data_IF_696274419479
#
_entry.id   IF_696274419479
#
_cell.length_a   1.000
_cell.length_b   1.000
_cell.length_c   1.000
_cell.angle_alpha   90.00
_cell.angle_beta   90.00
_cell.angle_gamma   90.00
#
_symmetry.space_group_name_H-M   'P 1'
#
loop_
_entity.id
_entity.type
_entity.pdbx_description
1 polymer ?
#
# COMPACT_ATOMS: atom_id res chain seq x y z
N UNK A 1 -2.95 38.93 15.25
CA UNK A 1 -1.99 37.96 15.19
C UNK A 1 -1.97 36.30 15.45
N UNK A 2 -2.60 36.18 13.91
CA UNK A 2 -3.28 34.94 13.76
C UNK A 2 -1.91 33.46 13.91
N UNK A 3 -1.94 32.73 14.32
CA UNK A 3 -1.22 31.26 14.52
C UNK A 3 -1.01 30.83 13.57
N UNK A 4 0.41 30.49 13.20
CA UNK A 4 1.23 29.79 11.35
C UNK A 4 0.87 28.47 12.01
N UNK A 5 0.76 28.08 12.82
CA UNK A 5 1.02 26.53 12.93
C UNK A 5 -0.61 25.50 12.33
N UNK A 6 -1.15 26.07 12.16
CA UNK A 6 -2.15 25.58 11.19
C UNK A 6 -2.38 24.94 9.57
N UNK A 7 -1.67 25.64 9.24
CA UNK A 7 -1.82 25.58 7.63
C UNK A 7 -1.01 24.10 7.02
N UNK A 8 -0.40 23.03 7.95
CA UNK A 8 0.43 21.87 7.33
C UNK A 8 -0.28 20.48 8.38
N UNK A 9 -1.23 21.00 9.46
CA UNK A 9 -1.68 19.81 9.54
C UNK A 9 -2.80 18.70 9.12
N UNK A 10 -3.32 19.31 8.00
CA UNK A 10 -4.13 18.73 7.16
C UNK A 10 -3.88 17.66 5.65
N UNK A 11 -2.47 18.09 5.49
CA UNK A 11 -1.96 17.18 4.04
C UNK A 11 -1.60 15.78 4.06
N UNK A 12 -0.88 15.34 5.26
CA UNK A 12 -0.52 13.93 5.10
C UNK A 12 -1.04 12.93 6.15
N UNK A 13 -2.28 13.47 7.06
CA UNK A 13 -3.55 12.62 7.59
C UNK A 13 -4.81 12.33 6.76
N UNK A 14 -4.84 12.87 5.66
CA UNK A 14 -5.89 12.53 4.81
C UNK A 14 -6.06 11.76 4.23
N UNK A 15 -4.90 11.24 2.73
CA UNK A 15 -4.88 10.33 2.47
C UNK A 15 -5.65 8.43 2.92
N UNK A 16 -4.93 8.08 4.27
CA UNK A 16 -5.58 6.92 4.81
C UNK A 16 -6.78 7.34 5.15
N UNK A 17 -7.19 8.24 5.71
CA UNK A 17 -8.26 8.44 6.38
C UNK A 17 -9.37 9.18 5.58
N UNK A 18 -9.28 9.91 4.46
CA UNK A 18 -10.12 10.29 4.11
C UNK A 18 -11.00 8.95 2.67
N UNK A 19 -11.00 8.19 2.65
CA UNK A 19 -10.85 6.81 2.34
C UNK A 19 -12.58 6.26 3.00
N UNK A 20 -13.14 6.79 3.93
CA UNK A 20 -14.35 6.28 4.22
C UNK A 20 -15.22 7.80 4.64
N UNK A 21 -15.04 8.65 3.82
CA UNK A 21 -16.19 9.33 4.04
C UNK A 21 -16.75 9.97 2.72
N UNK A 22 -17.31 9.58 1.54
CA UNK A 22 -18.36 10.52 0.75
C UNK A 22 -18.91 9.78 0.01
N UNK A 23 -20.31 9.73 -0.42
CA UNK A 23 -20.96 8.84 -0.96
C UNK A 23 -21.11 8.95 -2.45
N UNK A 24 -21.26 7.35 -3.97
CA UNK A 24 -22.22 7.76 -4.65
C UNK A 24 -22.20 8.46 -5.66
N UNK A 25 -21.74 8.19 -6.76
CA UNK A 25 -22.38 8.09 -7.94
C UNK A 25 -22.11 7.26 -9.25
N UNK A 26 -23.54 6.74 -10.15
CA UNK A 26 -23.25 5.82 -10.95
C UNK A 26 -22.50 5.51 -12.15
N UNK A 27 -22.41 4.47 -12.10
CA UNK A 27 -22.93 3.61 -13.48
C UNK A 27 -22.74 4.11 -14.93
N UNK A 28 -22.09 4.03 -16.36
CA UNK A 28 -22.68 2.63 -17.14
C UNK A 28 -21.60 2.08 -18.25
N UNK A 29 -22.07 0.79 -18.37
CA UNK A 29 -21.66 0.02 -18.72
C UNK A 29 -22.07 0.34 -20.08
N UNK A 30 -21.24 -0.30 -21.06
CA UNK A 30 -21.61 -0.59 -22.65
C UNK A 30 -20.92 -1.60 -23.35
N UNK A 31 -21.51 -2.81 -23.32
CA UNK A 31 -21.30 -4.07 -24.09
C UNK A 31 -21.03 -3.82 -25.73
N UNK A 32 -20.14 -4.99 -26.23
CA UNK A 32 -20.42 -4.90 -28.15
C UNK A 32 -18.99 -4.92 -28.30
N UNK A 33 -18.71 -5.89 -29.33
CA UNK A 33 -19.62 -6.55 -30.15
C UNK A 33 -17.82 -7.27 -30.60
N UNK A 34 -18.55 -8.62 -31.42
CA UNK A 34 -17.40 -9.68 -31.77
C UNK A 34 -16.37 -10.06 -32.64
N UNK A 35 -15.17 -10.49 -32.98
CA UNK A 35 -14.22 -10.60 -33.77
C UNK A 35 -13.81 -12.08 -34.31
N UNK A 36 -13.71 -12.59 -34.97
CA UNK A 36 -13.51 -13.09 -35.85
C UNK A 36 -12.10 -14.32 -35.79
N UNK A 37 -12.47 -15.73 -35.80
CA UNK A 37 -11.31 -16.48 -35.51
C UNK A 37 -10.73 -16.97 -36.46
N UNK A 38 -9.68 -16.71 -37.06
CA UNK A 38 -8.31 -17.05 -37.79
C UNK A 38 -7.38 -17.91 -37.12
N UNK A 39 -6.71 -18.60 -37.85
CA UNK A 39 -5.49 -19.82 -36.90
C UNK A 39 -4.76 -18.63 -37.46
N UNK A 40 -3.80 -18.44 -35.90
CA UNK A 40 -2.15 -18.24 -36.54
C UNK A 40 -1.52 -19.37 -36.40
N UNK A 41 -0.11 -19.75 -37.01
CA UNK A 41 0.21 -20.73 -37.11
C UNK A 41 1.05 -20.33 -35.47
N UNK A 42 1.94 -22.04 -35.27
CA UNK A 42 2.41 -21.91 -33.86
C UNK A 42 3.83 -21.22 -34.21
N UNK A 43 3.86 -20.19 -32.85
CA UNK A 43 4.84 -20.06 -32.89
C UNK A 43 6.10 -20.34 -31.70
N UNK A 44 6.94 -20.87 -31.40
CA UNK A 44 7.58 -21.13 -30.33
C UNK A 44 6.63 -20.72 -28.79
N UNK A 45 6.30 -21.98 -28.07
CA UNK A 45 5.90 -21.31 -27.03
C UNK A 45 7.31 -21.19 -25.48
N UNK A 46 7.64 -19.77 -26.42
CA UNK A 46 8.27 -18.84 -25.00
C UNK A 46 6.98 -19.18 -24.04
N UNK A 47 7.16 -19.72 -22.98
CA UNK A 47 6.54 -19.48 -21.59
C UNK A 47 6.92 -18.00 -21.44
N UNK A 48 5.68 -17.37 -21.45
CA UNK A 48 4.98 -16.53 -21.01
C UNK A 48 5.02 -16.73 -19.31
N UNK A 49 5.71 -16.58 -18.44
CA UNK A 49 5.65 -16.62 -17.33
C UNK A 49 4.30 -15.84 -16.74
N UNK A 50 3.21 -15.76 -17.29
CA UNK A 50 1.74 -15.82 -16.41
C UNK A 50 2.06 -15.62 -15.14
N UNK A 51 1.91 -14.81 -14.43
CA UNK A 51 2.16 -14.35 -13.20
C UNK A 51 1.48 -14.90 -12.66
N UNK A 52 1.82 -15.87 -11.14
CA UNK A 52 1.21 -16.59 -10.64
C UNK A 52 0.17 -15.82 -9.57
N UNK A 53 -1.16 -16.21 -10.51
CA UNK A 53 -2.18 -15.14 -9.84
C UNK A 53 -3.05 -15.61 -8.80
N UNK A 54 -2.35 -17.35 -8.71
CA UNK A 54 -2.88 -18.35 -7.58
C UNK A 54 -2.04 -18.46 -6.56
N UNK A 55 -0.97 -18.38 -6.57
CA UNK A 55 -0.03 -18.34 -5.78
C UNK A 55 0.18 -16.47 -4.98
N UNK A 56 -0.13 -15.50 -5.59
CA UNK A 56 -0.35 -14.03 -5.42
C UNK A 56 -1.63 -14.28 -4.33
N UNK A 57 -3.07 -14.58 -4.87
CA UNK A 57 -3.52 -15.57 -3.60
C UNK A 57 -3.57 -15.53 -2.46
N UNK A 58 -2.79 -16.54 -2.74
CA UNK A 58 -2.74 -17.50 -1.32
C UNK A 58 -1.68 -16.52 -0.26
N UNK A 59 -0.96 -16.22 -0.87
CA UNK A 59 -0.17 -15.25 -0.35
C UNK A 59 -0.80 -13.84 0.39
N UNK A 60 -1.64 -13.39 -0.01
CA UNK A 60 -2.83 -12.46 0.00
C UNK A 60 -3.42 -12.70 1.25
N UNK A 61 -3.95 -14.08 0.96
CA UNK A 61 -5.11 -14.50 2.18
C UNK A 61 -4.35 -14.90 3.63
N UNK A 62 -3.29 -15.57 3.39
CA UNK A 62 -2.57 -15.94 4.26
C UNK A 62 -1.61 -14.59 5.24
N UNK A 63 -1.53 -13.57 4.08
CA UNK A 63 -0.82 -12.30 5.35
C UNK A 63 -1.82 -11.51 5.90
N UNK A 64 -3.38 -11.04 5.06
CA UNK A 64 -4.78 -10.93 6.04
C UNK A 64 -4.93 -11.62 6.95
N UNK A 65 -4.74 -13.09 7.11
CA UNK A 65 -5.23 -14.05 8.33
C UNK A 65 -4.21 -13.61 9.39
N UNK A 66 -3.15 -13.39 9.09
CA UNK A 66 -1.79 -13.24 10.02
C UNK A 66 -2.61 -11.81 10.63
N UNK A 67 -2.70 -10.71 10.00
CA UNK A 67 -3.10 -9.43 10.58
C UNK A 67 -4.62 -9.65 11.40
N UNK A 68 -5.66 -9.81 11.08
CA UNK A 68 -6.59 -10.06 11.37
C UNK A 68 -6.29 -11.13 12.48
N UNK A 69 -5.39 -12.15 12.78
CA UNK A 69 -5.14 -12.93 14.05
C UNK A 69 -4.70 -12.13 15.45
N UNK A 70 -3.70 -11.12 15.14
CA UNK A 70 -3.32 -10.28 16.21
C UNK A 70 -4.14 -8.87 16.40
N UNK A 71 -5.30 -8.43 15.15
CA UNK A 71 -5.83 -7.09 15.63
C UNK A 71 -6.77 -7.87 16.47
N UNK A 72 -7.67 -8.95 16.34
CA UNK A 72 -8.73 -9.18 16.83
C UNK A 72 -8.34 -10.18 18.30
N UNK A 73 -7.00 -10.45 18.28
CA UNK A 73 -6.41 -10.89 19.84
C UNK A 73 -6.58 -9.92 21.20
N UNK A 74 -7.75 -9.92 22.04
CA UNK A 74 -7.84 -9.24 23.28
C UNK A 74 -6.73 -8.93 24.07
N UNK A 75 -5.94 -10.59 24.28
CA UNK A 75 -4.91 -10.41 24.96
C UNK A 75 -3.67 -10.02 24.84
N UNK A 76 -3.53 -9.33 23.66
CA UNK A 76 -2.18 -8.41 23.15
C UNK A 76 -2.29 -7.07 23.64
N UNK A 77 -1.30 -6.51 24.19
CA UNK A 77 -1.17 -5.24 24.29
C UNK A 77 -1.10 -4.48 23.40
N UNK A 78 -1.16 -2.93 23.03
CA UNK A 78 -0.91 -2.63 21.97
C UNK A 78 0.61 -2.79 21.59
N UNK A 79 1.12 -2.95 22.24
CA UNK A 79 3.03 -3.06 22.31
C UNK A 79 3.22 -4.66 21.43
N UNK A 80 2.58 -5.17 21.45
CA UNK A 80 2.58 -6.51 21.31
C UNK A 80 2.24 -6.46 19.66
N UNK A 81 0.88 -6.16 19.56
CA UNK A 81 0.28 -5.70 18.07
C UNK A 81 1.37 -5.26 17.45
N UNK A 82 1.67 -4.06 17.90
CA UNK A 82 2.62 -3.19 17.16
C UNK A 82 4.08 -3.62 16.59
N UNK A 83 4.21 -5.06 17.41
CA UNK A 83 5.51 -6.11 17.34
C UNK A 83 4.88 -6.85 16.52
N UNK A 84 3.96 -7.29 16.15
CA UNK A 84 3.64 -8.40 14.81
C UNK A 84 3.78 -7.49 14.09
N UNK A 85 2.42 -6.32 14.00
CA UNK A 85 2.57 -5.80 12.74
C UNK A 85 3.88 -5.23 12.19
N UNK A 86 4.94 -4.89 12.42
CA UNK A 86 5.97 -4.48 11.87
C UNK A 86 6.91 -5.97 11.38
N UNK A 87 6.54 -7.18 11.70
CA UNK A 87 6.95 -8.43 11.63
C UNK A 87 6.28 -8.83 10.34
N UNK A 88 4.75 -8.56 9.86
CA UNK A 88 3.86 -8.35 9.03
C UNK A 88 4.84 -7.55 7.88
N UNK A 89 4.81 -6.94 8.08
CA UNK A 89 5.42 -5.62 7.17
C UNK A 89 7.11 -6.16 6.71
N UNK A 90 8.03 -6.60 7.81
CA UNK A 90 9.27 -7.41 6.76
C UNK A 90 9.13 -8.56 5.95
N UNK A 91 8.16 -9.52 6.57
CA UNK A 91 7.65 -10.71 5.96
C UNK A 91 6.80 -10.83 4.80
N UNK A 92 5.98 -9.53 4.58
CA UNK A 92 5.47 -9.03 3.22
C UNK A 92 4.64 -8.50 2.19
N UNK A 93 5.77 -7.13 2.91
CA UNK A 93 6.60 -5.84 1.85
C UNK A 93 7.45 -5.63 1.70
N UNK A 94 7.71 -5.27 0.16
CA UNK A 94 9.20 -4.64 -0.29
C UNK A 94 9.12 -3.77 0.24
N UNK A 95 9.64 -3.32 1.38
CA UNK A 95 9.44 -1.64 1.99
C UNK A 95 10.72 -1.22 1.38
N UNK A 96 11.50 -1.42 1.32
CA UNK A 96 12.72 -1.11 0.46
C UNK A 96 12.13 -0.26 -1.03
N UNK A 97 11.79 -1.24 -1.83
CA UNK A 97 11.39 -0.71 -3.24
C UNK A 97 10.12 0.27 -2.98
N UNK A 98 9.31 -0.25 -2.05
CA UNK A 98 7.94 1.45 -2.01
C UNK A 98 8.63 2.27 -1.18
N UNK A 99 10.05 2.34 -0.58
CA UNK A 99 9.81 3.76 0.28
C UNK A 99 11.09 4.76 -0.92
N UNK A 100 11.65 3.80 -2.09
CA UNK A 100 12.31 4.16 -2.91
C UNK A 100 11.69 4.95 -4.03
N UNK A 101 10.47 4.14 -4.41
CA UNK A 101 9.58 5.10 -5.13
C UNK A 101 8.68 6.24 -4.23
N UNK A 102 8.36 6.11 -3.16
CA UNK A 102 7.86 7.34 -2.30
C UNK A 102 8.86 8.27 -2.49
N UNK A 103 10.03 8.26 -2.74
CA UNK A 103 11.12 9.13 -2.17
C UNK A 103 10.87 9.52 -4.33
N UNK A 104 11.18 9.01 -4.64
CA UNK A 104 11.00 9.62 -6.23
C UNK A 104 11.77 10.03 -7.12
N UNK A 105 12.47 11.12 -7.60
CA UNK A 105 13.58 11.69 -8.10
C UNK A 105 14.18 11.63 -7.56
N UNK A 106 14.17 12.62 -6.00
CA UNK A 106 15.24 12.72 -4.95
C UNK A 106 15.65 11.70 -4.40
N UNK A 107 15.66 10.08 -4.47
CA UNK A 107 16.53 8.85 -4.36
C UNK A 107 17.68 9.22 -5.24
N UNK A 108 17.44 9.56 -6.41
CA UNK A 108 19.17 9.90 -7.28
C UNK A 108 20.01 10.86 -6.34
N UNK A 109 19.15 12.00 -6.10
CA UNK A 109 20.25 13.38 -5.35
C UNK A 109 20.43 12.84 -3.89
N UNK A 110 20.21 12.09 -3.06
CA UNK A 110 20.33 11.77 -1.81
C UNK A 110 21.64 10.98 -1.93
N UNK A 111 22.96 11.57 -1.03
CA UNK A 111 23.49 10.27 -0.13
C UNK A 111 23.26 9.34 0.06
N UNK A 112 24.09 8.59 -0.05
CA UNK A 112 24.04 6.99 0.25
C UNK A 112 23.62 7.06 2.19
N UNK A 113 24.11 8.09 2.97
CA UNK A 113 23.54 8.34 4.11
C UNK A 113 22.20 8.57 4.44
N UNK A 114 22.21 9.47 3.03
CA UNK A 114 20.63 10.03 3.74
C UNK A 114 19.21 8.96 2.92
N UNK A 115 19.88 8.24 2.01
CA UNK A 115 18.83 6.73 1.33
C UNK A 115 18.83 6.01 3.00
N UNK A 116 19.82 5.51 3.39
CA UNK A 116 19.73 4.36 4.52
C UNK A 116 18.92 4.89 5.66
N UNK A 117 18.87 6.10 6.36
CA UNK A 117 18.80 7.00 7.21
C UNK A 117 17.03 7.24 6.84
N UNK A 118 17.01 7.72 5.17
CA UNK A 118 15.36 7.73 4.63
C UNK A 118 14.67 6.29 5.13
N UNK A 119 15.09 5.26 4.36
CA UNK A 119 14.74 3.56 4.65
C UNK A 119 14.34 3.36 5.91
N UNK A 120 15.27 4.02 7.12
CA UNK A 120 14.98 3.10 8.25
C UNK A 120 13.69 4.26 8.95
N UNK A 121 13.81 5.72 9.03
CA UNK A 121 12.82 6.62 8.92
C UNK A 121 11.49 6.21 8.41
N UNK A 122 11.25 6.22 7.64
CA UNK A 122 10.47 5.13 6.22
C UNK A 122 9.78 4.39 6.99
N UNK A 123 9.80 2.97 7.36
CA UNK A 123 9.45 1.70 8.01
C UNK A 123 9.04 2.66 9.19
N UNK A 124 9.65 3.37 10.55
CA UNK A 124 9.25 3.75 11.32
C UNK A 124 7.72 4.60 11.43
N UNK A 125 7.92 5.18 10.72
CA UNK A 125 7.09 6.56 9.81
C UNK A 125 5.56 5.58 10.00
N UNK A 126 5.65 4.11 8.91
CA UNK A 126 4.50 3.50 8.52
C UNK A 126 3.91 2.90 9.43
N UNK A 127 5.13 2.24 10.83
CA UNK A 127 4.52 1.24 11.56
C UNK A 127 3.77 2.31 12.79
N UNK A 128 3.86 3.54 12.79
CA UNK A 128 3.08 4.25 13.76
C UNK A 128 2.04 4.81 13.24
N UNK A 129 1.91 5.05 12.13
CA UNK A 129 1.00 5.91 11.23
C UNK A 129 -0.23 5.01 11.37
N UNK A 130 -0.09 3.17 10.88
CA UNK A 130 -1.14 2.47 10.84
C UNK A 130 -1.18 1.86 12.35
N UNK A 131 -0.01 1.90 13.36
CA UNK A 131 -0.82 0.93 14.49
C UNK A 131 -1.61 1.64 15.85
N UNK A 132 -1.72 3.01 15.59
CA UNK A 132 -3.06 3.94 15.84
C UNK A 132 -3.76 4.04 15.66
N UNK A 133 -4.18 2.72 14.74
CA UNK A 133 -5.62 3.01 14.62
C UNK A 133 -6.24 1.23 14.91
N UNK A 134 -4.99 0.67 15.58
CA UNK A 134 -5.47 -0.81 15.70
C UNK A 134 -6.26 -1.44 16.73
N UNK A 135 -6.70 0.24 17.22
CA UNK A 135 -8.25 0.10 18.15
C UNK A 135 -9.34 0.68 17.68
N UNK A 136 -9.17 0.59 16.60
CA UNK A 136 -10.42 1.02 15.52
C UNK A 136 -10.66 -0.58 14.78
N UNK A 137 -10.08 -0.95 14.78
CA UNK A 137 -10.79 -2.34 14.44
C UNK A 137 -11.59 -3.06 14.77
N UNK A 138 -12.86 -3.55 14.53
CA UNK A 138 -14.27 -3.85 15.09
C UNK A 138 -14.52 -4.93 14.05
N UNK A 139 -13.87 -6.15 13.90
CA UNK A 139 -14.06 -7.58 13.67
C UNK A 139 -13.75 -7.38 12.28
N UNK A 140 -13.60 -6.55 11.40
CA UNK A 140 -13.84 -6.39 9.96
C UNK A 140 -13.12 -7.74 9.33
N UNK A 141 -14.19 -8.29 8.31
CA UNK A 141 -13.15 -9.66 7.60
C UNK A 141 -12.78 -9.09 6.76
N UNK A 142 -12.04 -10.43 5.70
CA UNK A 142 -11.15 -10.22 4.43
C UNK A 142 -11.99 -11.03 3.56
N UNK A 143 -11.63 -10.70 2.39
CA UNK A 143 -12.22 -11.67 1.21
C UNK A 143 -11.57 -11.38 -0.38
N UNK A 144 -10.34 -12.33 -0.83
CA UNK A 144 -10.06 -11.76 -1.94
C UNK A 144 -11.01 -12.02 -2.86
N UNK A 145 -11.85 -11.42 -3.71
CA UNK A 145 -12.60 -11.06 -5.06
C UNK A 145 -12.06 -11.86 -6.43
N UNK A 146 -10.41 -11.51 -6.89
CA UNK A 146 -10.38 -12.65 -7.60
C UNK A 146 -8.47 -12.16 -8.00
N UNK A 147 -8.33 -11.83 -9.32
CA UNK A 147 -6.66 -11.50 -9.43
C UNK A 147 -6.66 -11.34 -11.10
N UNK A 148 -5.66 -10.45 -11.41
CA UNK A 148 -4.94 -10.37 -12.25
C UNK A 148 -3.95 -9.83 -12.71
N UNK A 149 -3.01 -10.37 -13.93
CA UNK A 149 -1.90 -10.06 -14.07
C UNK A 149 -1.50 -8.47 -14.56
N UNK A 150 -0.56 -7.90 -14.36
CA UNK A 150 0.33 -6.80 -14.06
C UNK A 150 1.30 -6.62 -14.49
N UNK A 151 1.67 -7.01 -15.81
CA UNK A 151 2.79 -7.12 -16.48
C UNK A 151 3.74 -8.48 -16.40
N UNK A 152 4.93 -8.78 -16.63
CA UNK A 152 5.51 -10.16 -16.14
C UNK A 152 5.20 -10.53 -15.66
N UNK A 153 5.39 -9.46 -13.95
CA UNK A 153 6.38 -10.26 -12.46
C UNK A 153 5.43 -9.44 -11.66
N UNK A 154 4.29 -9.26 -11.71
CA UNK A 154 3.06 -8.20 -10.81
C UNK A 154 2.01 -8.68 -10.92
N UNK A 155 1.39 -9.29 -10.34
CA UNK A 155 -0.56 -9.66 -10.10
C UNK A 155 -0.91 -8.59 -9.07
N UNK A 156 -1.99 -7.91 -9.57
CA UNK A 156 -3.04 -7.23 -9.09
C UNK A 156 -4.02 -8.46 -8.24
N UNK A 157 -3.90 -8.87 -7.50
CA UNK A 157 -4.97 -9.42 -6.04
C UNK A 157 -5.72 -8.04 -5.56
N UNK A 158 -7.45 -8.40 -6.00
CA UNK A 158 -8.35 -7.83 -5.04
C UNK A 158 -8.87 -8.33 -4.58
N UNK A 159 -9.63 -7.46 -3.17
CA UNK A 159 -10.47 -7.34 -2.12
C UNK A 159 -11.11 -6.81 -1.49
N UNK A 160 -12.02 -7.39 -0.53
CA UNK A 160 -13.12 -6.33 -0.03
C UNK A 160 -12.72 -6.76 1.58
N UNK A 161 -12.67 -5.25 2.28
CA UNK A 161 -12.98 -5.65 3.70
C UNK A 161 -14.15 -5.17 4.12
N UNK A 162 -14.68 -5.93 4.82
CA UNK A 162 -16.45 -5.57 5.24
C UNK A 162 -16.10 -5.38 6.74
N UNK A 163 -17.21 -4.61 7.04
CA UNK A 163 -17.31 -4.22 8.29
C UNK A 163 -18.70 -4.72 8.87
N UNK A 164 -18.80 -5.54 10.12
CA UNK A 164 -19.88 -6.06 10.25
C UNK A 164 -20.87 -5.03 11.12
N UNK A 165 -20.76 -3.45 10.84
CA UNK A 165 -21.41 -2.23 11.33
C UNK A 165 -22.37 -1.76 10.26
N UNK A 166 -22.23 -3.07 9.12
CA UNK A 166 -23.39 -2.49 7.40
C UNK A 166 -22.82 -1.53 6.97
N UNK A 167 -21.35 -0.52 7.06
CA UNK A 167 -20.64 0.13 6.40
C UNK A 167 -20.18 -0.71 4.70
N UNK A 168 -20.48 0.00 3.91
CA UNK A 168 -20.28 -0.17 2.06
C UNK A 168 -18.78 -0.72 2.33
N UNK A 169 -18.64 -2.11 2.09
CA UNK A 169 -16.81 -2.79 1.88
C UNK A 169 -15.68 -1.83 1.09
N UNK A 170 -14.99 -2.01 2.16
CA UNK A 170 -13.61 -1.26 1.17
C UNK A 170 -13.10 -2.19 0.20
N UNK A 171 -12.92 -1.70 -1.15
CA UNK A 171 -12.01 -1.97 -1.94
C UNK A 171 -10.77 -1.71 -1.94
N UNK A 172 -9.77 -3.42 -1.56
CA UNK A 172 -7.88 -3.00 -2.01
C UNK A 172 -7.38 -3.92 -2.70
N UNK A 173 -7.16 -3.39 -3.71
CA UNK A 173 -5.98 -3.77 -4.94
C UNK A 173 -4.51 -4.07 -4.15
N UNK A 174 -4.46 -5.00 -4.06
CA UNK A 174 -2.72 -5.27 -3.93
C UNK A 174 -1.73 -5.87 -5.21
N UNK A 175 -0.77 -5.00 -5.24
CA UNK A 175 0.30 -5.33 -6.17
C UNK A 175 1.51 -6.04 -5.83
N UNK A 176 1.28 -7.27 -5.89
CA UNK A 176 2.10 -8.51 -5.39
C UNK A 176 3.18 -8.75 -6.86
N UNK A 177 4.26 -8.80 -6.09
CA UNK A 177 5.49 -9.05 -6.96
C UNK A 177 5.99 -10.51 -6.50
N UNK A 178 5.85 -10.92 -7.48
CA UNK A 178 6.99 -12.64 -7.36
C UNK A 178 8.44 -12.30 -7.97
N UNK A 179 8.93 -12.80 -7.34
CA UNK A 179 10.70 -12.73 -7.44
C UNK A 179 11.49 -14.22 -6.92
N UNK A 180 11.21 -15.27 -8.12
CA UNK A 180 11.96 -16.44 -8.09
C UNK A 180 11.11 -16.87 -6.65
N UNK A 181 9.74 -16.89 -6.89
CA UNK A 181 8.72 -17.87 -5.76
C UNK A 181 8.82 -16.98 -4.24
N UNK A 182 9.65 -15.88 -4.51
CA UNK A 182 9.31 -14.92 -3.25
C UNK A 182 8.05 -13.78 -3.25
N UNK A 183 6.82 -13.70 -2.98
CA UNK A 183 5.65 -12.63 -3.25
C UNK A 183 6.48 -11.71 -2.33
N UNK A 184 5.80 -10.30 -2.47
CA UNK A 184 6.16 -9.21 -1.86
C UNK A 184 4.92 -8.36 -2.37
N UNK A 185 4.37 -7.17 -1.68
CA UNK A 185 3.33 -6.60 -2.04
C UNK A 185 4.54 -5.48 -2.19
N UNK A 186 4.18 -4.69 -3.33
CA UNK A 186 5.06 -3.50 -3.70
C UNK A 186 3.92 -2.11 -4.14
N UNK A 187 2.70 -2.24 -3.94
CA UNK A 187 1.84 -0.92 -3.60
C UNK A 187 0.88 -1.84 -3.38
N UNK A 188 -0.34 -0.86 -2.70
CA UNK A 188 -1.97 -0.97 -2.27
C UNK A 188 -2.48 0.41 -2.62
N UNK A 189 -3.52 -0.29 -3.33
CA UNK A 189 -4.58 0.74 -3.96
C UNK A 189 -6.12 0.62 -3.21
N UNK A 190 -6.71 1.35 -2.46
CA UNK A 190 -7.64 1.71 -1.74
C UNK A 190 -8.73 2.66 -2.16
N UNK A 191 -9.51 2.17 -2.62
CA UNK A 191 -10.50 2.50 -3.12
C UNK A 191 -10.23 3.44 -4.81
N UNK A 192 -9.21 2.26 -5.18
CA UNK A 192 -8.64 2.80 -6.67
C UNK A 192 -7.54 3.73 -6.29
N UNK A 193 -7.28 4.43 -5.02
CA UNK A 193 -6.09 5.29 -4.99
C UNK A 193 -4.66 4.24 -4.81
N UNK A 194 -3.58 4.63 -5.49
CA UNK A 194 -2.42 3.88 -4.70
C UNK A 194 -1.58 4.85 -3.78
N UNK A 195 -1.25 4.01 -2.35
CA UNK A 195 -1.11 4.53 -1.48
C UNK A 195 0.57 5.09 -1.51
N UNK A 196 1.21 4.13 -2.72
CA UNK A 196 2.82 4.32 -2.62
C UNK A 196 3.34 5.81 -3.48
N UNK A 197 1.89 5.99 -4.94
CA UNK A 197 1.82 7.31 -5.22
C UNK A 197 1.83 8.18 -4.35
N UNK A 198 0.56 8.27 -3.65
CA UNK A 198 0.14 9.17 -2.61
C UNK A 198 0.71 10.08 -1.72
N UNK A 199 1.73 8.87 -1.41
CA UNK A 199 2.96 8.86 -0.56
C UNK A 199 3.85 9.94 -0.96
N UNK A 200 4.09 9.61 -1.68
CA UNK A 200 5.35 10.03 -3.13
C UNK A 200 5.02 11.82 -3.65
N UNK A 201 3.88 11.85 -3.40
CA UNK A 201 3.24 13.61 -3.47
C UNK A 201 3.50 14.25 -2.66
N UNK A 202 3.55 13.27 -1.38
CA UNK A 202 3.04 14.08 0.09
C UNK A 202 4.89 14.60 0.41
N UNK A 203 5.59 13.14 0.06
CA UNK A 203 7.03 13.74 0.10
C UNK A 203 7.60 14.63 -0.67
N UNK A 204 7.13 14.84 -2.12
CA UNK A 204 7.75 15.57 -3.05
C UNK A 204 7.41 17.06 -2.59
N UNK A 205 6.12 17.30 -2.24
CA UNK A 205 5.63 18.37 -1.53
C UNK A 205 6.18 19.07 0.16
N UNK A 206 6.71 18.19 0.97
CA UNK A 206 7.66 18.88 2.19
C UNK A 206 8.75 18.74 1.50
N UNK A 207 9.50 18.12 0.59
CA UNK A 207 11.36 18.19 0.02
C UNK A 207 11.11 20.09 -0.87
N UNK A 208 10.18 20.31 -1.97
CA UNK A 208 10.01 21.26 -2.78
C UNK A 208 9.65 22.30 -1.64
N UNK A 209 8.80 22.57 -0.78
CA UNK A 209 8.63 23.01 0.24
C UNK A 209 9.52 23.83 1.22
N UNK A 210 10.77 22.95 1.33
CA UNK A 210 11.98 22.91 1.93
C UNK A 210 13.11 22.95 0.80
N UNK A 211 12.43 23.74 -0.28
CA UNK A 211 13.82 23.95 -1.65
C UNK A 211 14.53 23.10 -2.13
N UNK A 212 13.89 21.77 -2.37
CA UNK A 212 14.28 20.67 -2.90
C UNK A 212 15.30 19.74 -1.98
N UNK A 213 15.36 20.21 -0.71
CA UNK A 213 16.50 18.98 0.18
C UNK A 213 15.69 17.83 0.92
N UNK A 214 16.54 16.86 0.79
CA UNK A 214 16.10 15.77 1.22
C UNK A 214 16.25 15.59 2.60
N UNK A 215 17.15 16.57 2.83
CA UNK A 215 17.32 16.43 4.57
C UNK A 215 15.89 17.16 5.58
N UNK A 216 15.31 18.28 4.46
CA UNK A 216 14.57 18.47 5.42
C UNK A 216 12.77 17.35 5.47
N UNK A 217 12.98 16.64 4.50
CA UNK A 217 11.91 15.36 4.83
C UNK A 217 12.50 14.61 5.50
N UNK A 218 14.00 14.42 5.54
CA UNK A 218 14.36 13.37 6.85
C UNK A 218 14.34 14.25 8.33
N UNK A 219 14.08 14.93 8.56
CA UNK A 219 14.12 15.88 9.63
C UNK A 219 12.77 15.95 10.41
N UNK A 220 11.88 16.11 8.91
CA UNK A 220 10.20 15.49 8.99
C UNK A 220 10.08 14.59 9.88
N UNK A 221 10.43 13.44 9.26
CA UNK A 221 10.14 11.83 9.53
C UNK A 221 11.08 11.97 10.74
N UNK A 222 12.26 11.83 11.48
CA UNK A 222 12.63 11.80 12.74
C UNK A 222 11.67 12.69 13.87
N UNK A 223 10.76 13.81 13.55
CA UNK A 223 10.48 14.53 14.40
C UNK A 223 8.78 13.48 14.99
N UNK A 224 8.27 13.33 13.83
CA UNK A 224 6.83 12.92 13.74
C UNK A 224 7.54 10.92 14.41
N UNK A 225 8.79 10.24 14.45
CA UNK A 225 9.00 9.26 14.75
C UNK A 225 9.57 8.76 16.12
N UNK A 226 9.95 10.02 16.39
CA UNK A 226 10.69 10.77 17.91
C UNK A 226 9.05 10.64 18.98
#
# INVERSE_FOLDING_TARGET
MLDRKTGLRGLILGAATAALLSPLMSQDAVAGTGMDLRPVLAADSAFVRVADQKGAENFIDSMAGRAIAFLGNEGMSQQQKRASFRKLLEDSFDMATIGRFALGTYWRSASESQRAEYQKQFKVMVVNVYSERFSEYTNQTFRTTGSRPDGDKDVIVSSLIESPEGKPPVKVDWRVRNKDGRYKIVDVLVEGVSMSLTQRSDFSSVIQAGGGDVQVLLNHLKQKNG
#
